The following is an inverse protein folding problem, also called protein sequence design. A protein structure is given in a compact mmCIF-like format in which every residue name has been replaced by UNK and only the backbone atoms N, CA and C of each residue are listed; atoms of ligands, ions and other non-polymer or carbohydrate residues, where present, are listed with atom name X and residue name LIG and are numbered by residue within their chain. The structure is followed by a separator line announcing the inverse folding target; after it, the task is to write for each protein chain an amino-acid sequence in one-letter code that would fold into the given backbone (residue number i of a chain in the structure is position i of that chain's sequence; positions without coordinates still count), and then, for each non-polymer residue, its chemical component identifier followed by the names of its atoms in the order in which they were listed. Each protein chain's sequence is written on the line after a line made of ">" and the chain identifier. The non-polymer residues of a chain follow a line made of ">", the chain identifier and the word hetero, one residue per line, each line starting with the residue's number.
data_IF_660472709022
#
_entry.id   IF_660472709022
#
_cell.length_a   1.000
_cell.length_b   1.000
_cell.length_c   1.000
_cell.angle_alpha   90.00
_cell.angle_beta   90.00
_cell.angle_gamma   90.00
#
_symmetry.space_group_name_H-M   'P 1'
#
loop_
_entity.id
_entity.type
_entity.pdbx_description
1 polymer ?
#
# COMPACT_ATOMS: atom_id res chain seq x y z
N UNK A 1 -20.89 -45.29 49.96
CA UNK A 1 -22.22 -45.02 49.31
C UNK A 1 -22.33 -43.41 49.54
N UNK A 2 -22.63 -42.40 49.30
CA UNK A 2 -23.98 -41.40 48.42
C UNK A 2 -22.92 -40.60 47.22
N UNK A 3 -24.01 -40.33 46.44
CA UNK A 3 -24.03 -39.23 45.30
C UNK A 3 -24.92 -38.46 45.35
N UNK A 4 -24.92 -37.18 44.81
CA UNK A 4 -24.88 -36.29 45.05
C UNK A 4 -25.75 -34.84 45.17
N UNK A 5 -25.08 -33.56 45.38
CA UNK A 5 -26.33 -32.30 45.05
C UNK A 5 -25.73 -31.11 44.39
N UNK A 6 -26.11 -31.07 43.58
CA UNK A 6 -25.63 -29.57 42.82
C UNK A 6 -26.74 -28.12 43.40
N UNK A 7 -25.71 -27.41 44.08
CA UNK A 7 -26.73 -26.17 44.13
C UNK A 7 -26.04 -25.41 43.70
N UNK A 8 -26.82 -24.53 42.08
CA UNK A 8 -27.12 -23.43 41.53
C UNK A 8 -26.30 -22.00 42.54
N UNK A 9 -25.54 -21.34 41.77
CA UNK A 9 -25.57 -19.63 41.90
C UNK A 9 -25.27 -19.28 40.69
N UNK A 10 -26.81 -18.44 40.35
CA UNK A 10 -27.05 -18.20 38.76
C UNK A 10 -26.56 -16.50 39.10
N UNK A 11 -25.94 -16.33 37.63
CA UNK A 11 -25.32 -14.65 37.15
C UNK A 11 -25.55 -14.03 37.76
N UNK A 12 -24.69 -12.21 37.24
CA UNK A 12 -25.63 -11.74 36.12
C UNK A 12 -24.37 -11.59 34.83
N UNK A 13 -24.96 -11.52 33.82
CA UNK A 13 -24.40 -10.10 32.41
C UNK A 13 -23.33 -10.92 31.93
N UNK A 14 -23.12 -11.87 30.62
CA UNK A 14 -22.44 -11.79 29.97
C UNK A 14 -23.55 -10.83 28.56
N UNK A 15 -23.65 -9.94 28.63
CA UNK A 15 -24.38 -9.47 27.36
C UNK A 15 -22.69 -8.98 26.69
N UNK A 16 -22.47 -9.41 25.41
CA UNK A 16 -22.12 -9.06 24.33
C UNK A 16 -22.66 -9.70 23.33
N UNK A 17 -23.51 -9.70 22.33
CA UNK A 17 -23.36 -10.42 20.93
C UNK A 17 -22.23 -10.04 20.09
N UNK A 18 -21.36 -10.39 19.95
CA UNK A 18 -20.52 -10.27 18.46
C UNK A 18 -20.63 -11.27 17.66
N UNK A 19 -21.87 -10.76 16.34
CA UNK A 19 -21.82 -12.12 15.70
C UNK A 19 -19.87 -12.09 14.89
N UNK A 20 -20.04 -13.50 15.01
CA UNK A 20 -18.02 -13.46 14.72
C UNK A 20 -17.94 -13.37 13.29
N UNK A 21 -17.01 -12.40 13.10
CA UNK A 21 -16.31 -12.43 11.87
C UNK A 21 -16.89 -13.67 11.13
N UNK A 22 -16.40 -15.10 11.80
CA UNK A 22 -16.91 -16.26 10.80
C UNK A 22 -18.08 -16.30 10.55
N UNK A 23 -19.29 -16.56 11.52
CA UNK A 23 -20.56 -16.45 10.88
C UNK A 23 -20.81 -15.33 9.72
N UNK A 24 -20.39 -14.39 9.52
CA UNK A 24 -20.79 -12.95 8.69
C UNK A 24 -19.95 -13.60 7.51
N UNK A 25 -18.57 -14.13 7.49
CA UNK A 25 -18.00 -15.10 6.21
C UNK A 25 -18.61 -16.45 6.20
N UNK A 26 -19.55 -17.06 6.67
CA UNK A 26 -20.04 -18.47 6.51
C UNK A 26 -21.23 -18.31 5.76
N UNK A 27 -21.96 -17.11 6.51
CA UNK A 27 -23.30 -16.94 5.66
C UNK A 27 -23.01 -15.82 3.91
N UNK A 28 -22.02 -15.71 3.86
CA UNK A 28 -21.64 -14.76 2.62
C UNK A 28 -21.35 -16.03 1.77
N UNK A 29 -20.10 -16.78 2.54
CA UNK A 29 -19.68 -18.12 1.80
C UNK A 29 -20.88 -18.93 1.21
N UNK A 30 -22.22 -19.38 2.51
CA UNK A 30 -23.23 -20.05 1.72
C UNK A 30 -24.19 -19.31 1.08
N UNK A 31 -24.21 -17.90 0.61
CA UNK A 31 -25.03 -17.17 -0.49
C UNK A 31 -24.63 -17.40 -1.25
N UNK A 32 -22.68 -17.34 -1.71
CA UNK A 32 -22.35 -17.59 -2.62
C UNK A 32 -22.22 -19.01 -3.24
N UNK A 33 -22.15 -19.77 -2.21
CA UNK A 33 -21.93 -21.69 -2.97
C UNK A 33 -23.63 -21.73 -3.14
N UNK A 34 -24.63 -21.06 -2.59
CA UNK A 34 -26.00 -20.67 -3.25
C UNK A 34 -25.82 -20.21 -4.84
N UNK A 35 -25.09 -19.33 -4.85
CA UNK A 35 -25.18 -18.71 -6.39
C UNK A 35 -24.18 -19.52 -6.94
N UNK A 36 -23.14 -20.31 -7.00
CA UNK A 36 -22.55 -20.83 -7.49
C UNK A 36 -23.22 -22.38 -7.76
N UNK A 37 -23.71 -23.29 -6.97
CA UNK A 37 -24.63 -24.31 -7.14
C UNK A 37 -25.63 -24.39 -8.68
N UNK A 38 -25.96 -22.86 -8.59
CA UNK A 38 -27.11 -22.89 -9.84
C UNK A 38 -25.96 -22.57 -10.65
N UNK A 39 -24.28 -22.74 -10.91
CA UNK A 39 -23.87 -22.63 -12.37
C UNK A 39 -22.81 -23.83 -12.49
N UNK A 40 -22.88 -24.55 -11.43
CA UNK A 40 -22.01 -26.41 -11.62
C UNK A 40 -22.82 -27.22 -11.93
N UNK A 41 -22.64 -27.66 -13.13
CA UNK A 41 -23.61 -29.18 -13.62
C UNK A 41 -22.93 -30.14 -12.76
N UNK A 42 -23.45 -30.85 -11.39
CA UNK A 42 -22.65 -31.96 -10.78
C UNK A 42 -23.03 -33.16 -12.14
N UNK A 43 -21.93 -33.96 -11.93
CA UNK A 43 -20.92 -34.95 -10.67
C UNK A 43 -20.01 -35.21 -10.46
N UNK A 44 -19.70 -36.05 -9.16
CA UNK A 44 -18.24 -36.43 -8.88
C UNK A 44 -16.87 -35.97 -8.71
N UNK A 45 -16.99 -35.40 -7.06
CA UNK A 45 -15.96 -35.72 -6.61
C UNK A 45 -16.26 -35.00 -4.92
N UNK A 46 -15.07 -35.53 -4.17
CA UNK A 46 -15.31 -36.22 -2.68
C UNK A 46 -15.06 -34.52 -1.99
N UNK A 47 -15.98 -34.59 -1.08
CA UNK A 47 -16.87 -33.34 -0.21
C UNK A 47 -16.93 -32.45 -0.70
N UNK A 48 -17.50 -31.22 -1.38
CA UNK A 48 -16.99 -30.12 -2.20
C UNK A 48 -16.52 -29.13 -0.37
N UNK A 49 -16.82 -29.49 0.88
CA UNK A 49 -16.35 -28.69 1.98
C UNK A 49 -15.18 -28.96 2.57
N UNK A 50 -14.31 -29.91 1.91
CA UNK A 50 -13.04 -30.03 1.85
C UNK A 50 -12.36 -29.39 0.73
N UNK A 51 -12.65 -29.87 -0.42
CA UNK A 51 -12.26 -28.97 -1.41
C UNK A 51 -12.22 -27.56 -0.58
N UNK A 52 -13.39 -26.92 -1.01
CA UNK A 52 -13.17 -25.72 -0.35
C UNK A 52 -12.16 -25.32 0.45
N UNK A 53 -12.56 -25.85 1.75
CA UNK A 53 -11.86 -25.96 2.89
C UNK A 53 -10.06 -26.23 2.94
N UNK A 54 -9.88 -26.95 2.07
CA UNK A 54 -8.09 -26.80 1.70
C UNK A 54 -7.86 -25.48 0.70
N UNK A 55 -8.30 -24.90 -0.74
CA UNK A 55 -8.62 -23.81 -1.14
C UNK A 55 -8.63 -22.57 -0.70
N UNK A 56 -9.35 -22.51 1.14
CA UNK A 56 -9.45 -21.18 1.53
C UNK A 56 -7.81 -21.65 2.53
N UNK A 57 -7.35 -22.90 2.64
CA UNK A 57 -6.08 -22.83 3.44
C UNK A 57 -5.12 -22.20 2.20
N UNK A 58 -5.45 -22.22 1.08
CA UNK A 58 -4.65 -21.74 -0.09
C UNK A 58 -4.50 -20.42 -0.63
N UNK A 59 -5.94 -19.66 0.31
CA UNK A 59 -5.53 -18.07 0.19
C UNK A 59 -4.79 -17.23 0.15
N UNK A 60 -3.30 -17.38 -0.63
CA UNK A 60 -2.02 -16.38 -0.45
C UNK A 60 -1.94 -15.16 -1.18
N UNK A 61 -2.64 -14.36 -0.21
CA UNK A 61 -2.25 -12.79 0.01
C UNK A 61 -0.86 -12.62 -0.36
N UNK A 62 0.16 -12.43 -1.31
CA UNK A 62 0.93 -12.21 -1.62
C UNK A 62 1.48 -11.01 -0.82
N UNK A 63 2.59 -10.60 -0.10
CA UNK A 63 3.10 -9.19 0.37
C UNK A 63 4.15 -8.96 -1.03
N UNK A 64 3.79 -8.08 -1.36
CA UNK A 64 5.08 -7.55 -1.91
C UNK A 64 6.03 -6.99 -1.43
N UNK A 65 7.25 -7.65 -2.04
CA UNK A 65 8.82 -6.31 -1.60
C UNK A 65 9.42 -5.57 -2.61
N UNK A 66 10.28 -5.12 -2.61
CA UNK A 66 11.39 -4.35 -3.45
C UNK A 66 12.00 -5.59 -4.32
N UNK A 67 12.19 -6.68 -3.68
CA UNK A 67 13.19 -7.52 -3.89
C UNK A 67 11.82 -8.48 -4.92
N UNK A 68 11.11 -9.16 -4.35
CA UNK A 68 10.55 -9.98 -4.98
C UNK A 68 9.05 -9.77 -6.18
N UNK A 69 9.25 -8.68 -6.24
CA UNK A 69 7.27 -8.07 -6.70
C UNK A 69 7.32 -9.01 -7.97
N UNK A 70 8.59 -8.52 -8.64
CA UNK A 70 8.28 -9.19 -9.97
C UNK A 70 8.37 -10.44 -10.39
N UNK A 71 8.82 -11.08 -10.01
CA UNK A 71 9.51 -12.66 -9.54
C UNK A 71 7.84 -13.53 -9.23
N UNK A 72 7.07 -12.65 -8.10
CA UNK A 72 5.73 -12.86 -7.46
C UNK A 72 4.92 -12.71 -8.72
N UNK A 73 4.65 -11.50 -9.82
CA UNK A 73 3.98 -11.11 -10.68
C UNK A 73 4.00 -11.92 -11.76
N UNK A 74 5.34 -11.64 -12.05
CA UNK A 74 6.09 -12.95 -13.38
C UNK A 74 5.78 -14.02 -13.61
N UNK A 75 6.08 -15.07 -12.35
CA UNK A 75 6.26 -16.21 -12.39
C UNK A 75 4.68 -17.19 -12.04
N UNK A 76 3.30 -16.42 -11.86
CA UNK A 76 2.81 -16.66 -12.39
C UNK A 76 2.35 -17.13 -13.47
N UNK A 77 2.93 -16.73 -14.42
CA UNK A 77 2.67 -17.17 -15.74
C UNK A 77 3.68 -18.20 -16.83
N UNK A 78 3.23 -19.39 -16.53
CA UNK A 78 4.12 -20.69 -17.47
C UNK A 78 4.02 -20.33 -18.55
N UNK A 79 5.45 -20.67 -19.37
CA UNK A 79 5.58 -20.01 -20.68
C UNK A 79 4.36 -20.92 -21.72
N UNK A 80 3.44 -22.14 -21.07
CA UNK A 80 2.28 -23.36 -21.35
C UNK A 80 1.11 -22.53 -21.37
N UNK A 81 0.87 -21.34 -20.28
CA UNK A 81 -0.37 -20.64 -20.26
C UNK A 81 -1.12 -19.22 -21.10
N UNK A 82 -1.45 -20.33 -22.15
CA UNK A 82 -2.04 -19.23 -23.35
C UNK A 82 -2.67 -18.11 -22.78
N UNK A 83 -3.35 -17.88 -21.86
CA UNK A 83 -4.09 -16.67 -20.86
C UNK A 83 -3.62 -15.92 -20.24
N UNK A 84 -3.34 -14.70 -20.29
CA UNK A 84 -3.53 -13.61 -19.25
C UNK A 84 -3.72 -13.82 -17.64
N UNK A 85 -2.73 -13.69 -16.92
CA UNK A 85 -3.06 -14.11 -15.56
C UNK A 85 -3.33 -12.80 -14.66
N UNK A 86 -5.07 -12.84 -14.40
CA UNK A 86 -5.46 -11.44 -13.60
C UNK A 86 -4.56 -11.39 -12.07
N UNK A 87 -4.30 -10.22 -11.88
CA UNK A 87 -3.72 -9.88 -10.86
C UNK A 87 -4.35 -8.42 -9.81
N UNK A 88 -4.78 -8.95 -8.84
CA UNK A 88 -5.11 -7.52 -7.56
C UNK A 88 -3.83 -7.03 -6.66
N UNK A 89 -3.70 -6.04 -6.72
CA UNK A 89 -2.77 -5.74 -6.65
C UNK A 89 -3.34 -4.49 -5.33
N UNK A 90 -3.99 -4.54 -4.06
CA UNK A 90 -4.14 -3.72 -3.19
C UNK A 90 -2.98 -3.08 -2.58
N UNK A 91 -2.72 -1.40 -3.19
CA UNK A 91 -1.53 -0.28 -2.84
C UNK A 91 -2.43 0.35 -1.34
N UNK A 92 -1.52 -0.09 -0.09
CA UNK A 92 -2.29 0.43 1.07
C UNK A 92 -0.84 0.96 1.84
N UNK A 93 -1.45 2.13 2.81
CA UNK A 93 -0.53 2.73 3.50
C UNK A 93 -0.40 2.60 4.74
N UNK A 94 -0.79 1.53 5.21
CA UNK A 94 -0.69 1.08 6.76
C UNK A 94 -1.62 2.19 8.11
N UNK A 95 -1.02 2.69 8.61
CA UNK A 95 -1.74 3.55 10.01
C UNK A 95 -0.32 5.22 9.43
N UNK A 96 0.51 5.27 8.38
CA UNK A 96 1.39 6.40 8.46
C UNK A 96 0.93 6.61 6.85
N UNK A 97 0.70 6.15 6.12
CA UNK A 97 1.23 6.93 4.62
C UNK A 97 -0.83 7.24 4.12
N UNK A 98 -1.70 5.40 4.85
CA UNK A 98 -2.77 5.75 4.64
C UNK A 98 -3.39 7.01 5.98
N UNK A 99 -2.83 7.22 6.77
CA UNK A 99 -3.85 8.36 8.01
C UNK A 99 -4.28 7.86 8.76
N UNK A 100 -3.66 6.10 9.00
CA UNK A 100 -4.72 5.20 9.79
C UNK A 100 -6.30 4.32 9.29
N UNK A 101 -5.97 4.77 8.01
CA UNK A 101 -7.44 5.07 7.22
C UNK A 101 -7.73 3.80 6.54
N UNK A 102 -6.60 2.80 5.95
CA UNK A 102 -6.78 1.76 5.47
C UNK A 102 -6.91 0.31 6.28
N UNK A 103 -7.45 0.54 7.24
CA UNK A 103 -7.48 -0.68 7.88
C UNK A 103 -8.67 -1.50 7.77
N UNK A 104 -10.06 -0.57 7.42
CA UNK A 104 -10.89 -1.06 6.55
C UNK A 104 -10.92 -1.59 5.67
N UNK A 105 -10.18 -1.29 3.95
CA UNK A 105 -10.13 -1.38 3.54
C UNK A 105 -9.25 -2.64 3.28
N UNK A 106 -7.75 -2.69 3.74
CA UNK A 106 -7.61 -3.73 4.18
C UNK A 106 -8.39 -5.32 5.01
N UNK A 107 -8.88 -4.86 5.53
CA UNK A 107 -9.77 -6.28 6.09
C UNK A 107 -10.43 -6.93 4.83
N UNK A 108 -11.47 -5.84 4.48
CA UNK A 108 -12.56 -5.89 3.23
C UNK A 108 -11.40 -6.69 2.01
N UNK A 109 -10.03 -6.48 1.76
CA UNK A 109 -9.55 -7.32 0.87
C UNK A 109 -9.49 -8.63 1.31
N UNK A 110 -8.36 -9.00 2.35
CA UNK A 110 -8.14 -10.13 3.16
C UNK A 110 -9.56 -11.19 3.08
N UNK A 111 -10.49 -10.63 3.87
CA UNK A 111 -11.75 -11.18 3.82
C UNK A 111 -12.49 -11.68 2.06
N UNK A 112 -11.77 -10.83 1.46
CA UNK A 112 -12.42 -11.02 0.10
C UNK A 112 -11.59 -12.17 -0.87
N UNK A 113 -10.36 -12.38 -0.42
CA UNK A 113 -9.31 -13.39 -0.62
C UNK A 113 -9.79 -14.67 -0.09
N UNK A 114 -10.28 -14.80 1.10
CA UNK A 114 -10.99 -16.26 1.33
C UNK A 114 -12.42 -16.85 0.68
N UNK A 115 -12.87 -15.79 -0.27
CA UNK A 115 -13.59 -16.38 -0.78
C UNK A 115 -13.48 -16.42 -1.99
N UNK A 116 -12.85 -15.66 -2.60
CA UNK A 116 -11.64 -15.53 -4.03
C UNK A 116 -10.92 -17.27 -4.15
N UNK A 117 -10.72 -17.63 -3.20
CA UNK A 117 -9.73 -18.63 -2.40
C UNK A 117 -10.44 -20.39 -3.94
N UNK A 118 -12.01 -19.82 -3.80
CA UNK A 118 -12.72 -21.32 -3.80
C UNK A 118 -13.45 -21.06 -5.24
N UNK A 119 -12.97 -19.76 -6.09
CA UNK A 119 -13.55 -19.29 -7.13
C UNK A 119 -12.41 -19.60 -8.43
N UNK A 120 -12.43 -20.71 -9.01
CA UNK A 120 -10.97 -20.52 -10.49
C UNK A 120 -11.62 -19.74 -10.90
N UNK A 121 -11.93 -18.53 -11.14
CA UNK A 121 -12.12 -17.64 -11.68
C UNK A 121 -11.59 -16.07 -11.36
N UNK A 122 -11.21 -16.07 -10.01
CA UNK A 122 -10.84 -15.32 -9.28
C UNK A 122 -9.47 -14.69 -9.43
N UNK A 123 -8.88 -13.43 -9.45
CA UNK A 123 -7.40 -12.80 -9.59
C UNK A 123 -6.55 -13.77 -8.60
N UNK A 124 -4.99 -13.58 -9.01
CA UNK A 124 -4.13 -13.19 -8.07
C UNK A 124 -4.41 -12.25 -7.12
N UNK A 125 -3.89 -12.28 -5.84
CA UNK A 125 -4.32 -11.29 -4.68
C UNK A 125 -2.82 -11.18 -4.19
N UNK A 126 -2.60 -9.71 -4.16
CA UNK A 126 -1.39 -9.33 -3.56
C UNK A 126 -1.83 -7.56 -2.73
N UNK A 127 -0.38 -7.37 -1.91
CA UNK A 127 -0.39 -6.39 -1.04
C UNK A 127 0.54 -5.53 -1.03
N UNK A 128 0.70 -4.37 -1.64
CA UNK A 128 1.61 -3.11 -1.67
C UNK A 128 1.76 -2.86 -0.84
N UNK A 129 2.48 -2.79 0.62
CA UNK A 129 2.58 -1.99 1.65
C UNK A 129 3.30 -0.68 2.04
N UNK A 130 3.09 0.47 1.27
CA UNK A 130 4.24 1.40 1.37
C UNK A 130 4.27 1.94 2.12
N UNK A 131 3.92 1.30 3.85
CA UNK A 131 4.79 2.12 4.88
C UNK A 131 5.33 0.95 4.84
N UNK A 132 5.62 -0.31 4.62
CA UNK A 132 6.61 -1.64 4.56
C UNK A 132 7.95 -1.27 3.26
N UNK A 133 7.30 -0.74 2.61
CA UNK A 133 8.02 -0.50 1.29
C UNK A 133 8.00 0.61 0.34
N UNK A 134 8.55 1.52 1.28
CA UNK A 134 8.20 2.75 0.41
C UNK A 134 8.96 3.21 -0.72
N UNK A 135 9.62 2.64 -1.26
CA UNK A 135 11.02 2.71 -2.09
C UNK A 135 10.17 2.29 -3.49
N UNK A 136 9.14 1.14 -3.31
CA UNK A 136 8.87 0.33 -4.30
C UNK A 136 7.50 1.03 -4.46
N UNK A 137 6.94 1.68 -3.68
CA UNK A 137 5.53 2.12 -4.10
C UNK A 137 5.88 3.98 -4.62
N UNK A 138 6.89 4.56 -4.42
CA UNK A 138 7.59 5.53 -5.04
C UNK A 138 7.83 5.02 -6.80
N UNK A 139 8.38 3.72 -6.69
CA UNK A 139 9.24 3.54 -8.25
C UNK A 139 7.33 3.11 -9.12
N UNK A 140 6.69 2.82 -8.12
CA UNK A 140 4.80 2.69 -9.04
C UNK A 140 4.41 4.07 -9.26
N UNK A 141 4.81 4.95 -8.23
CA UNK A 141 3.82 6.47 -8.16
C UNK A 141 2.68 5.68 -7.43
N UNK A 142 2.74 4.61 -7.09
CA UNK A 142 1.53 4.00 -6.13
C UNK A 142 1.30 5.16 -4.86
N UNK A 143 0.15 5.66 -5.21
CA UNK A 143 -0.60 6.20 -3.56
C UNK A 143 -1.82 5.44 -3.27
N UNK A 144 -1.43 5.04 -1.68
CA UNK A 144 -2.88 4.36 -1.08
C UNK A 144 -3.90 5.35 -0.73
N UNK A 145 -5.19 4.64 -0.61
CA UNK A 145 -5.33 3.20 -0.83
C UNK A 145 -6.10 3.37 -2.62
N UNK A 146 -5.68 2.50 -3.11
CA UNK A 146 -5.63 1.84 -4.75
C UNK A 146 -5.83 0.33 -4.73
N UNK A 147 -6.61 -0.33 -5.41
CA UNK A 147 -6.58 -1.39 -6.29
C UNK A 147 -5.78 -1.11 -7.69
N UNK A 148 -5.07 -1.60 -7.95
CA UNK A 148 -4.06 -2.05 -9.17
C UNK A 148 -4.67 -3.34 -9.86
N UNK A 149 -5.42 -3.47 -10.43
CA UNK A 149 -5.52 -4.47 -11.76
C UNK A 149 -4.82 -4.77 -13.01
N UNK A 150 -4.03 -6.01 -13.09
CA UNK A 150 -3.20 -6.23 -14.11
C UNK A 150 -3.51 -7.12 -15.02
N UNK A 151 -3.24 -7.65 -15.84
CA UNK A 151 -3.61 -8.40 -16.52
C UNK A 151 -1.74 -9.29 -17.10
N UNK A 152 -1.18 -10.13 -16.50
CA UNK A 152 -0.08 -10.23 -16.64
C UNK A 152 -0.05 -11.53 -17.89
N UNK A 153 0.37 -11.04 -19.59
CA UNK A 153 0.20 -12.19 -20.11
C UNK A 153 1.92 -12.61 -20.21
N UNK A 154 2.23 -13.38 -21.39
CA UNK A 154 3.77 -13.95 -21.44
C UNK A 154 4.67 -13.33 -21.09
N UNK A 155 6.05 -13.78 -20.69
CA UNK A 155 6.98 -12.66 -20.44
C UNK A 155 7.49 -11.51 -21.91
N UNK A 156 7.69 -10.64 -21.45
CA UNK A 156 7.96 -9.21 -22.70
C UNK A 156 6.43 -9.29 -23.13
N UNK A 157 5.54 -9.47 -22.99
CA UNK A 157 3.70 -8.88 -23.51
C UNK A 157 3.90 -7.55 -22.11
N UNK A 158 3.10 -6.41 -23.12
CA UNK A 158 2.68 -5.64 -22.05
C UNK A 158 1.94 -6.29 -21.27
N UNK A 159 1.89 -5.37 -19.99
CA UNK A 159 1.30 -5.67 -19.06
C UNK A 159 -0.04 -4.19 -18.27
N UNK A 160 -1.31 -4.29 -19.05
CA UNK A 160 -2.22 -3.65 -19.35
C UNK A 160 -2.66 -3.60 -17.36
N UNK A 161 -2.59 -2.08 -16.91
CA UNK A 161 -2.98 -1.89 -15.79
C UNK A 161 -4.24 -1.07 -15.51
N UNK A 162 -5.13 -1.42 -14.60
CA UNK A 162 -6.25 -0.35 -14.61
C UNK A 162 -6.06 -0.55 -13.04
N UNK A 163 -6.32 1.67 -12.28
CA UNK A 163 -6.10 2.00 -11.06
C UNK A 163 -7.45 2.17 -10.52
N UNK A 164 -7.63 1.69 -9.36
CA UNK A 164 -9.25 1.73 -9.05
C UNK A 164 -8.92 2.70 -7.72
N UNK A 165 -9.18 3.95 -7.38
CA UNK A 165 -9.26 4.62 -5.99
C UNK A 165 -10.48 3.64 -5.42
N UNK A 166 -9.98 3.55 -3.89
CA UNK A 166 -10.98 3.27 -2.95
C UNK A 166 -11.17 4.07 -1.95
N UNK A 167 -12.41 3.90 -1.61
CA UNK A 167 -13.12 4.66 -0.84
C UNK A 167 -12.57 4.35 1.28
N UNK A 168 -11.69 4.97 1.91
CA UNK A 168 -11.58 4.76 2.87
C UNK A 168 -12.58 4.18 4.05
N UNK A 169 -13.61 4.70 4.12
CA UNK A 169 -14.77 4.89 4.38
C UNK A 169 -16.02 3.73 3.83
N UNK A 170 -16.12 3.74 2.51
CA UNK A 170 -17.36 2.74 2.59
C UNK A 170 -16.49 1.13 1.63
N UNK A 171 -15.68 1.14 1.47
CA UNK A 171 -14.76 0.22 1.20
C UNK A 171 -14.87 -0.95 2.11
N UNK A 172 -15.62 -2.01 1.27
CA UNK A 172 -15.92 -3.27 1.93
C UNK A 172 -15.66 -4.90 1.34
N UNK A 173 -15.44 -5.89 2.18
CA UNK A 173 -15.57 -7.36 1.25
C UNK A 173 -16.42 -6.97 0.03
N UNK A 174 -17.82 -6.43 0.05
CA UNK A 174 -18.57 -6.55 -1.34
C UNK A 174 -18.09 -6.00 -2.16
N UNK A 175 -17.70 -4.75 -2.20
CA UNK A 175 -16.90 -3.22 -3.35
C UNK A 175 -16.38 -4.79 -3.96
N UNK A 176 -15.27 -5.71 -3.40
CA UNK A 176 -14.41 -6.19 -4.19
C UNK A 176 -14.70 -7.52 -4.67
N UNK A 177 -15.91 -8.06 -4.24
CA UNK A 177 -16.43 -9.72 -4.87
C UNK A 177 -17.36 -8.75 -5.67
N UNK A 178 -18.44 -7.39 -5.70
CA UNK A 178 -19.02 -7.03 -6.91
C UNK A 178 -18.06 -6.38 -8.45
N UNK A 179 -16.73 -6.20 -7.53
CA UNK A 179 -15.83 -5.77 -9.15
C UNK A 179 -15.49 -6.77 -9.76
N UNK A 180 -15.11 -7.83 -8.76
CA UNK A 180 -15.11 -9.39 -9.37
C UNK A 180 -15.69 -9.50 -10.49
N UNK A 181 -17.15 -9.28 -9.89
CA UNK A 181 -18.62 -10.06 -10.63
C UNK A 181 -18.77 -9.30 -11.58
N UNK A 182 -18.68 -8.15 -11.40
CA UNK A 182 -19.02 -7.35 -12.65
C UNK A 182 -17.77 -6.78 -13.78
N UNK A 183 -16.38 -7.16 -13.58
CA UNK A 183 -15.51 -6.69 -13.91
C UNK A 183 -15.84 -5.28 -14.69
N UNK A 184 -16.38 -4.36 -13.58
CA UNK A 184 -17.00 -2.81 -14.17
C UNK A 184 -15.85 -2.23 -14.20
N UNK A 185 -14.94 -2.04 -13.51
CA UNK A 185 -13.41 -1.40 -14.07
C UNK A 185 -12.94 -1.36 -14.99
N UNK A 186 -12.67 -2.62 -15.94
CA UNK A 186 -12.64 -2.80 -17.06
C UNK A 186 -12.85 -2.03 -18.40
N UNK A 187 -14.18 -1.01 -17.87
CA UNK A 187 -14.30 0.23 -18.68
C UNK A 187 -13.52 1.30 -18.59
N UNK A 188 -12.52 1.58 -17.47
CA UNK A 188 -11.13 2.62 -17.58
C UNK A 188 -10.51 2.09 -18.56
N UNK A 189 -9.37 2.84 -19.20
CA UNK A 189 -8.87 2.63 -19.82
C UNK A 189 -7.61 2.38 -18.92
N UNK A 190 -6.72 1.50 -19.34
CA UNK A 190 -5.59 1.12 -18.83
C UNK A 190 -4.61 2.58 -18.53
N UNK A 191 -3.85 2.37 -17.30
CA UNK A 191 -2.70 3.54 -16.75
C UNK A 191 -1.85 3.23 -17.59
N UNK A 192 -1.44 4.77 -18.15
CA UNK A 192 -0.14 4.66 -18.92
C UNK A 192 0.63 6.01 -17.93
N UNK A 193 1.80 5.65 -17.99
CA UNK A 193 2.78 6.61 -17.27
C UNK A 193 4.14 5.84 -17.33
N UNK A 194 5.13 6.84 -16.74
CA UNK A 194 6.06 6.69 -16.48
C UNK A 194 6.58 5.67 -15.39
N UNK A 195 5.90 5.65 -14.41
CA UNK A 195 5.96 4.86 -13.18
C UNK A 195 5.32 3.94 -13.58
N UNK A 196 4.83 3.37 -14.75
CA UNK A 196 4.14 2.30 -14.85
C UNK A 196 5.39 0.86 -14.55
N UNK A 197 5.10 -0.13 -13.67
CA UNK A 197 6.10 -1.16 -13.30
C UNK A 197 6.56 -1.98 -14.23
N UNK A 198 5.68 -2.19 -15.46
CA UNK A 198 5.97 -3.05 -16.36
C UNK A 198 6.57 -2.27 -17.73
N UNK A 199 5.70 -1.42 -18.42
CA UNK A 199 6.31 -0.86 -19.30
C UNK A 199 6.36 0.34 -19.72
N UNK A 200 6.52 1.14 -17.89
CA UNK A 200 6.42 2.47 -18.18
C UNK A 200 8.10 2.71 -18.44
N UNK A 201 8.22 4.36 -19.06
CA UNK A 201 9.70 4.73 -19.18
C UNK A 201 10.40 4.41 -18.28
N UNK A 202 10.11 4.61 -16.80
CA UNK A 202 11.09 4.37 -15.78
C UNK A 202 11.52 2.73 -15.63
N UNK A 203 10.69 2.28 -15.83
CA UNK A 203 11.20 0.48 -15.66
C UNK A 203 11.81 -0.19 -16.51
N UNK A 204 11.25 0.64 -18.44
CA UNK A 204 12.49 0.19 -19.44
C UNK A 204 13.81 0.67 -18.97
N UNK A 205 13.90 1.68 -18.59
CA UNK A 205 15.57 2.43 -18.45
C UNK A 205 16.18 1.75 -17.34
N UNK A 206 14.94 0.77 -16.23
CA UNK A 206 15.90 0.47 -15.42
C UNK A 206 16.17 1.85 -14.28
N UNK A 207 15.23 2.87 -14.18
CA UNK A 207 15.27 4.09 -13.42
C UNK A 207 14.35 4.01 -12.50
N UNK A 208 13.35 3.20 -12.30
CA UNK A 208 12.30 2.91 -12.07
C UNK A 208 11.99 2.95 -10.30
N UNK A 209 13.70 1.99 -10.00
CA UNK A 209 13.86 2.04 -8.09
C UNK A 209 15.38 2.90 -7.90
N UNK A 210 15.66 3.50 -8.94
CA UNK A 210 16.66 4.73 -8.50
C UNK A 210 15.80 5.73 -8.17
N UNK A 211 14.87 6.42 -8.66
CA UNK A 211 13.34 7.56 -8.83
C UNK A 211 12.45 6.90 -7.35
N UNK A 212 12.56 5.60 -7.20
CA UNK A 212 11.70 5.67 -6.33
C UNK A 212 12.32 5.70 -4.63
N UNK A 213 13.73 5.39 -4.95
CA UNK A 213 14.63 6.13 -3.42
C UNK A 213 14.92 7.32 -3.19
N UNK A 214 14.84 8.33 -4.80
CA UNK A 214 15.34 9.86 -4.52
C UNK A 214 13.53 10.14 -4.02
N UNK A 215 12.55 9.81 -4.53
CA UNK A 215 11.30 10.04 -3.94
C UNK A 215 10.97 9.72 -2.76
N UNK A 216 11.49 8.89 -1.93
CA UNK A 216 11.64 8.52 -0.75
C UNK A 216 12.23 9.26 0.19
N UNK A 217 13.53 9.76 -0.36
CA UNK A 217 14.60 10.36 0.64
C UNK A 217 13.91 12.02 0.25
N UNK A 218 13.47 12.66 -0.36
CA UNK A 218 12.55 13.59 -0.07
C UNK A 218 11.41 13.77 0.48
N UNK A 219 10.68 12.40 0.37
CA UNK A 219 9.25 12.25 1.24
C UNK A 219 10.03 12.02 3.04
N UNK A 220 10.68 11.57 3.05
CA UNK A 220 11.44 11.29 4.69
C UNK A 220 12.43 12.51 5.05
N UNK A 221 12.97 13.39 4.14
CA UNK A 221 13.71 14.62 4.77
C UNK A 221 13.19 15.79 4.98
N UNK A 222 12.68 15.93 6.28
CA UNK A 222 11.58 17.42 6.28
C UNK A 222 12.48 18.64 5.48
N UNK A 223 11.78 20.00 5.43
CA UNK A 223 12.89 20.83 4.65
C UNK A 223 13.36 21.29 5.54
N UNK A 224 12.88 21.51 6.47
CA UNK A 224 14.24 22.76 7.52
C UNK A 224 15.63 21.85 7.60
N UNK A 225 15.49 20.40 7.36
CA UNK A 225 16.80 19.74 7.61
C UNK A 225 17.91 20.17 6.10
N UNK A 226 17.30 20.37 5.06
CA UNK A 226 17.99 21.37 3.98
C UNK A 226 18.20 22.83 4.18
N UNK A 227 17.67 23.13 5.01
CA UNK A 227 17.68 25.13 5.37
C UNK A 227 18.98 24.49 6.27
N UNK A 228 19.17 23.73 7.36
CA UNK A 228 20.49 22.98 8.47
C UNK A 228 21.53 22.98 7.23
N UNK A 229 21.68 21.86 6.65
CA UNK A 229 22.66 21.86 5.17
C UNK A 229 23.10 22.69 4.97
N UNK A 230 22.23 23.74 4.15
CA UNK A 230 22.44 24.64 3.48
C UNK A 230 23.30 25.74 4.56
N UNK A 231 22.80 25.88 5.91
CA UNK A 231 23.37 27.29 6.57
C UNK A 231 24.52 26.46 6.93
N UNK A 232 24.97 25.08 7.26
CA UNK A 232 26.01 24.66 7.87
C UNK A 232 27.40 24.86 6.65
N UNK A 233 26.67 24.59 5.13
CA UNK A 233 27.83 24.49 3.95
C UNK A 233 28.40 26.16 3.88
N UNK A 234 27.26 26.86 3.93
CA UNK A 234 27.64 28.12 3.45
C UNK A 234 28.68 29.07 5.05
N UNK A 235 28.40 28.36 5.97
CA UNK A 235 29.03 29.07 7.03
C UNK A 235 30.80 28.10 6.79
N UNK A 236 30.67 26.69 6.35
CA UNK A 236 32.21 26.17 6.09
C UNK A 236 32.84 26.65 4.76
N UNK A 237 32.08 27.48 3.56
CA UNK A 237 32.52 28.22 2.87
C UNK A 237 33.34 29.61 3.35
N UNK A 238 32.50 29.82 3.95
CA UNK A 238 32.61 31.64 4.70
C UNK A 238 33.84 31.64 5.77
N UNK A 239 33.73 30.35 6.68
CA UNK A 239 34.84 30.11 7.85
C UNK A 239 36.37 30.15 6.46
N UNK A 240 36.18 29.34 6.00
CA UNK A 240 37.69 28.96 5.05
C UNK A 240 38.08 30.00 4.30
N UNK A 241 37.09 31.10 3.78
CA UNK A 241 37.30 32.45 3.48
C UNK A 241 37.92 33.61 4.55
N UNK A 242 37.61 33.43 5.50
CA UNK A 242 38.36 34.33 6.43
C UNK A 242 39.52 33.51 7.20
N UNK A 243 40.06 32.50 6.91
CA UNK A 243 41.11 32.31 7.35
C UNK A 243 42.35 32.10 5.88
N UNK A 244 42.02 33.15 4.64
CA UNK A 244 42.36 33.52 4.33
C UNK A 244 43.38 34.77 4.67
N UNK A 245 44.99 34.66 4.58
CA UNK A 245 45.64 35.51 5.07
C UNK A 245 45.29 37.23 5.29
N UNK A 246 45.10 37.21 7.05
CA UNK A 246 44.41 38.56 7.47
C UNK A 246 45.81 39.38 6.95
N UNK A 247 45.37 40.20 5.98
CA UNK A 247 46.37 41.33 5.83
C UNK A 247 46.30 42.22 6.99
N UNK A 248 47.42 42.78 7.88
CA UNK A 248 47.47 43.48 9.15
C UNK A 248 46.36 44.01 8.87
N UNK A 249 45.58 44.14 10.03
CA UNK A 249 44.11 45.00 10.42
C UNK A 249 44.79 46.44 10.49
N UNK A 250 44.19 46.71 9.56
CA UNK A 250 44.33 48.82 9.80
C UNK A 250 43.79 49.17 11.21
N UNK A 251 44.68 49.81 11.76
CA UNK A 251 45.18 50.03 13.08
C UNK A 251 43.46 51.44 12.96
N UNK A 252 43.11 51.42 13.62
CA UNK A 252 41.67 51.96 14.05
C UNK A 252 42.14 53.58 13.90
N UNK A 253 41.01 54.18 12.82
CA UNK A 253 40.52 55.21 12.38
C UNK A 253 39.38 55.68 13.44
N UNK A 254 39.59 56.36 14.38
CA UNK A 254 38.61 56.57 15.97
C UNK A 254 37.91 58.00 14.73
N UNK A 255 36.47 58.16 14.94
CA UNK A 255 36.17 59.47 14.80
C UNK A 255 36.17 60.32 15.80
N UNK A 256 36.12 61.73 15.42
CA UNK A 256 36.69 62.30 16.32
C UNK A 256 35.39 62.58 17.56
N UNK A 257 35.19 63.29 18.83
CA UNK A 257 34.41 64.19 19.52
C UNK A 257 34.01 64.94 18.93
N UNK A 258 32.52 65.19 19.34
CA UNK A 258 31.83 66.73 18.86
C UNK A 258 31.94 68.02 20.07
N UNK A 259 32.22 68.64 19.49
CA UNK A 259 32.19 69.81 20.35
C UNK A 259 30.93 70.13 21.05
N UNK A 260 30.65 70.73 22.08
CA UNK A 260 29.37 70.86 22.89
C UNK A 260 29.32 72.82 22.65
N UNK A 261 28.07 72.48 22.51
CA UNK A 261 27.20 73.61 21.44
C UNK A 261 25.82 74.03 22.12
N UNK A 262 25.53 74.63 23.31
CA UNK A 262 24.74 76.16 23.57
C UNK A 262 23.47 75.83 23.68
N UNK A 263 22.44 75.67 24.63
CA UNK A 263 21.31 75.21 24.72
C UNK A 263 20.95 77.09 24.40
N UNK A 264 19.52 77.09 23.14
CA UNK A 264 18.71 78.46 23.70
C UNK A 264 17.34 77.62 24.10
N UNK A 265 17.06 77.72 24.62
CA UNK A 265 15.55 78.21 25.33
C UNK A 265 14.35 78.99 24.65
N UNK A 266 13.22 78.91 24.13
CA UNK A 266 12.13 80.27 23.53
C UNK A 266 11.20 80.32 24.85
#
# INVERSE_FOLDING_TARGET
>A
MRIPTVSILALPLLVAAQESPLDQAKAQAQYWLGKLQSYIPSPASESPLEAATAKVGEAKIHHLTLDTWQETIRGSVTPESSLPQEWWVLATGGNKTCFGLCGKIEKGFNESAALFAVDPTAPHMAVLNCDEQPVLCNSWGAGPPHLWTMEVGAPGSPVPIITVPLNTTSTTVTTFTDLHTTKSYKKKAPYEGWFHPFDGELAQYGAAVPVGYVLWFFAVVPSWMFMIGVSFLSRTIMSKRTLGPQGPAAAGARPRAAPAGDGVTY
#
